data_IF_642966494837
#
_entry.id   IF_642966494837
#
_cell.length_a   1.000
_cell.length_b   1.000
_cell.length_c   1.000
_cell.angle_alpha   90.00
_cell.angle_beta   90.00
_cell.angle_gamma   90.00
#
_symmetry.space_group_name_H-M   'P 1'
#
loop_
_entity.id
_entity.type
_entity.pdbx_description
1 polymer ?
#
# COMPACT_ATOMS: atom_id res chain seq x y z
N UNK A 1 27.97 0.34 -24.83
CA UNK A 1 27.18 0.25 -23.66
C UNK A 1 25.84 -0.29 -23.74
N UNK A 2 25.23 -0.74 -22.56
CA UNK A 2 23.58 -1.50 -22.99
C UNK A 2 22.89 -0.61 -23.03
N UNK A 3 22.14 -0.56 -23.39
CA UNK A 3 20.82 0.10 -23.60
C UNK A 3 20.05 0.48 -22.53
N UNK A 4 20.64 -0.19 -21.33
CA UNK A 4 20.02 -0.22 -20.05
C UNK A 4 20.59 0.76 -19.05
N UNK A 5 22.39 0.91 -19.57
CA UNK A 5 23.15 1.86 -18.33
C UNK A 5 22.38 3.49 -19.24
N UNK A 6 22.37 3.29 -20.99
CA UNK A 6 22.07 4.78 -21.74
C UNK A 6 20.63 5.06 -21.00
N UNK A 7 19.80 4.34 -21.09
CA UNK A 7 18.66 4.76 -20.59
C UNK A 7 18.46 4.86 -19.03
N UNK A 8 19.59 4.57 -18.05
CA UNK A 8 19.70 4.49 -16.54
C UNK A 8 20.51 6.00 -16.58
N UNK A 9 21.58 6.29 -17.48
CA UNK A 9 22.39 7.15 -17.03
C UNK A 9 21.00 8.85 -17.76
N UNK A 10 20.56 8.65 -18.82
CA UNK A 10 19.92 9.28 -19.34
C UNK A 10 18.17 9.95 -18.13
N UNK A 11 17.60 8.72 -17.45
CA UNK A 11 16.72 8.96 -16.49
C UNK A 11 17.21 9.52 -15.10
N UNK A 12 18.72 9.56 -15.17
CA UNK A 12 19.53 10.23 -13.63
C UNK A 12 19.53 11.49 -14.04
N UNK A 13 19.80 11.68 -15.13
CA UNK A 13 20.05 13.69 -15.94
C UNK A 13 18.44 14.35 -15.52
N UNK A 14 17.66 13.39 -16.42
CA UNK A 14 16.12 13.83 -16.10
C UNK A 14 15.88 14.37 -14.29
N UNK A 15 15.89 13.24 -13.60
CA UNK A 15 16.20 13.54 -12.10
C UNK A 15 16.58 14.89 -12.18
N UNK A 16 17.56 15.25 -12.46
CA UNK A 16 18.18 16.25 -11.67
C UNK A 16 17.48 17.78 -12.01
N UNK A 17 16.58 17.74 -12.76
CA UNK A 17 15.50 18.64 -13.54
C UNK A 17 14.43 19.36 -12.20
N UNK A 18 14.50 20.28 -12.47
CA UNK A 18 13.12 20.54 -11.76
C UNK A 18 11.85 20.21 -12.19
N UNK A 19 11.77 19.76 -13.41
CA UNK A 19 10.33 19.53 -13.98
C UNK A 19 10.45 17.63 -13.14
N UNK A 20 11.43 17.07 -13.00
CA UNK A 20 11.33 15.72 -12.71
C UNK A 20 10.27 15.58 -10.91
N UNK A 21 10.24 16.53 -10.15
CA UNK A 21 8.86 15.99 -9.25
C UNK A 21 7.39 16.05 -9.95
N UNK A 22 7.42 17.01 -10.36
CA UNK A 22 6.13 17.47 -10.88
C UNK A 22 5.47 16.32 -11.56
N UNK A 23 6.63 15.45 -12.44
CA UNK A 23 5.73 14.51 -13.26
C UNK A 23 6.03 13.35 -12.49
N UNK A 24 6.61 13.07 -11.58
CA UNK A 24 6.33 11.84 -10.40
C UNK A 24 5.34 12.54 -9.59
N UNK A 25 4.93 13.79 -9.50
CA UNK A 25 3.64 13.68 -8.11
C UNK A 25 2.38 13.49 -9.58
N UNK A 26 2.70 14.00 -10.65
CA UNK A 26 1.25 13.24 -11.46
C UNK A 26 1.25 11.95 -12.06
N UNK A 27 2.33 11.39 -12.18
CA UNK A 27 2.16 10.14 -12.43
C UNK A 27 1.83 9.31 -11.00
N UNK A 28 2.58 9.83 -9.62
CA UNK A 28 1.62 9.23 -8.79
C UNK A 28 0.41 8.99 -8.65
N UNK A 29 -0.63 10.10 -9.00
CA UNK A 29 -1.85 10.22 -8.75
C UNK A 29 -2.56 9.68 -10.11
N UNK A 30 -1.98 9.18 -11.53
CA UNK A 30 -2.71 8.58 -12.39
C UNK A 30 -2.21 7.46 -11.77
N UNK A 31 -1.17 6.65 -11.43
CA UNK A 31 -1.47 5.19 -11.11
C UNK A 31 -1.84 4.83 -9.72
N UNK A 32 -1.94 5.78 -8.57
CA UNK A 32 -3.02 5.52 -7.72
C UNK A 32 -4.28 5.13 -7.76
N UNK A 33 -4.54 6.34 -9.30
CA UNK A 33 -6.08 6.71 -9.27
C UNK A 33 -6.49 5.02 -9.79
N UNK A 34 -5.60 4.55 -10.96
CA UNK A 34 -6.26 3.54 -11.39
C UNK A 34 -6.04 1.92 -10.95
N UNK A 35 -4.93 1.79 -9.62
CA UNK A 35 -4.96 1.44 -8.58
C UNK A 35 -6.21 0.97 -7.55
N UNK A 36 -6.61 2.28 -7.36
CA UNK A 36 -7.70 2.42 -6.77
C UNK A 36 -8.85 1.73 -7.41
N UNK A 37 -9.34 2.45 -8.97
CA UNK A 37 -10.45 1.89 -9.74
C UNK A 37 -10.63 0.48 -9.48
N UNK A 38 -9.59 0.06 -10.17
CA UNK A 38 -9.01 -1.41 -10.45
C UNK A 38 -9.24 -2.38 -9.40
N UNK A 39 -8.07 -2.20 -7.87
CA UNK A 39 -8.25 -3.19 -6.77
C UNK A 39 -9.06 -2.92 -5.82
N UNK A 40 -10.24 -2.33 -6.14
CA UNK A 40 -11.22 -1.95 -4.99
C UNK A 40 -12.22 -3.18 -5.29
N UNK A 41 -12.21 -4.09 -6.27
CA UNK A 41 -13.27 -4.91 -6.49
C UNK A 41 -12.44 -6.40 -6.44
N UNK A 42 -11.42 -6.82 -6.05
CA UNK A 42 -10.75 -7.43 -6.23
C UNK A 42 -9.36 -8.24 -5.07
N UNK A 43 -8.81 -7.34 -4.24
CA UNK A 43 -7.98 -7.19 -3.77
C UNK A 43 -7.60 -6.37 -2.04
N UNK A 44 -7.96 -6.88 -0.81
CA UNK A 44 -7.53 -6.21 0.05
C UNK A 44 -6.71 -5.54 -0.07
N UNK A 45 -5.46 -5.90 -0.55
CA UNK A 45 -3.92 -5.98 -0.79
C UNK A 45 -3.88 -4.43 -1.99
N UNK A 46 -4.56 -4.29 -2.51
CA UNK A 46 -4.81 -2.90 -3.58
C UNK A 46 -4.44 -1.97 -2.77
N UNK A 47 -5.13 -1.34 -1.69
CA UNK A 47 -4.86 -0.02 -0.68
C UNK A 47 -3.39 -0.23 -0.13
N UNK A 48 -2.87 -0.98 -0.09
CA UNK A 48 -1.60 -1.05 0.45
C UNK A 48 -0.53 -0.80 -0.44
N UNK A 49 -0.98 -1.05 -1.70
CA UNK A 49 0.03 -1.21 -2.76
C UNK A 49 -0.29 0.82 -3.30
N UNK A 50 -1.76 1.07 -3.01
CA UNK A 50 -1.78 2.69 -3.53
C UNK A 50 -1.26 3.14 -2.73
N UNK A 51 -1.20 3.14 -0.94
CA UNK A 51 -0.66 3.93 -0.24
C UNK A 51 1.09 3.42 -0.01
N UNK A 52 1.80 2.57 -0.71
CA UNK A 52 3.30 2.43 -0.95
C UNK A 52 3.78 3.07 -2.58
N UNK A 53 2.87 2.86 -3.46
CA UNK A 53 3.05 3.84 -4.65
C UNK A 53 2.73 5.29 -4.67
N UNK A 54 2.22 5.62 -3.53
CA UNK A 54 1.74 7.45 -3.05
C UNK A 54 2.85 7.80 -2.75
N UNK A 55 3.75 7.12 -1.57
CA UNK A 55 4.80 7.38 -0.75
C UNK A 55 5.97 7.37 -1.50
N UNK A 56 6.05 5.89 -2.32
CA UNK A 56 7.53 5.55 -2.90
C UNK A 56 8.34 6.10 -4.50
N UNK A 57 6.71 6.58 -5.26
CA UNK A 57 6.81 7.43 -6.59
C UNK A 57 7.62 8.64 -6.06
N UNK A 58 7.12 9.70 -5.80
CA UNK A 58 7.30 11.01 -5.28
C UNK A 58 8.91 10.81 -4.61
N UNK A 59 9.17 9.90 -3.72
CA UNK A 59 10.43 9.88 -3.34
C UNK A 59 11.43 9.56 -4.42
N UNK A 60 11.18 8.78 -4.91
CA UNK A 60 11.92 8.29 -5.92
C UNK A 60 12.55 9.35 -7.08
N UNK A 61 11.59 10.15 -7.66
CA UNK A 61 11.71 11.16 -8.45
C UNK A 61 12.10 12.28 -7.42
N UNK A 62 12.35 12.47 -6.70
CA UNK A 62 13.46 12.97 -5.37
C UNK A 62 13.11 14.09 -4.22
N UNK A 63 11.23 14.05 -3.71
CA UNK A 63 10.65 14.32 -2.79
C UNK A 63 11.31 13.78 -0.78
N UNK A 64 12.57 14.01 -1.00
CA UNK A 64 12.99 13.46 0.32
C UNK A 64 12.62 14.15 1.82
N UNK A 65 12.14 15.44 1.66
CA UNK A 65 11.58 16.04 2.78
C UNK A 65 10.29 15.90 3.21
N UNK A 66 10.17 15.09 4.68
CA UNK A 66 9.10 14.51 5.00
C UNK A 66 7.74 15.66 5.21
N UNK A 67 8.15 16.86 5.30
CA UNK A 67 7.22 18.18 5.62
C UNK A 67 6.17 17.86 3.87
N UNK A 68 7.51 18.10 2.75
CA UNK A 68 7.25 18.03 1.43
C UNK A 68 6.00 17.20 1.29
N UNK A 69 6.41 15.37 1.83
CA UNK A 69 5.75 14.18 1.85
C UNK A 69 4.68 14.11 2.23
N UNK A 70 4.31 14.71 3.24
CA UNK A 70 3.17 14.72 4.38
C UNK A 70 1.73 15.65 3.95
N UNK A 71 2.59 16.74 3.62
CA UNK A 71 1.44 17.97 2.67
C UNK A 71 0.95 17.29 1.40
N UNK A 72 2.18 16.11 0.74
CA UNK A 72 1.54 15.69 -0.50
C UNK A 72 0.38 14.28 -0.24
N UNK A 73 0.80 13.49 0.88
CA UNK A 73 -0.32 12.69 0.88
C UNK A 73 -1.32 13.20 1.08
N UNK A 74 -1.86 14.33 2.12
CA UNK A 74 -2.86 14.91 2.44
C UNK A 74 -3.75 15.78 1.07
N UNK A 75 -2.90 16.33 -0.16
CA UNK A 75 -3.44 16.73 -0.80
C UNK A 75 -3.98 15.12 -2.19
N UNK A 76 -3.04 14.27 -2.00
CA UNK A 76 -2.66 13.36 -2.66
C UNK A 76 -4.49 12.59 -2.50
N UNK A 77 -4.62 12.45 -1.10
CA UNK A 77 -6.19 12.07 -0.24
C UNK A 77 -7.18 12.18 -1.18
N UNK A 78 -6.91 14.06 -1.16
CA UNK A 78 -8.26 14.61 -1.48
C UNK A 78 -8.38 14.95 -2.98
N UNK A 79 -7.36 14.36 -3.51
CA UNK A 79 -7.42 14.29 -5.43
C UNK A 79 -7.76 13.12 -5.65
N UNK A 80 -7.42 12.03 -5.02
CA UNK A 80 -8.21 10.19 -5.21
C UNK A 80 -9.38 10.25 -5.12
N UNK A 81 -10.39 11.11 -4.11
CA UNK A 81 -11.57 10.58 -4.16
C UNK A 81 -12.36 11.37 -5.59
N UNK A 82 -11.50 12.24 -6.08
CA UNK A 82 -12.53 12.41 -7.34
C UNK A 82 -12.64 11.78 -8.45
N UNK A 83 -11.71 11.34 -8.89
CA UNK A 83 -11.73 9.83 -9.99
C UNK A 83 -12.42 8.58 -9.56
N UNK A 84 -12.40 8.77 -8.06
CA UNK A 84 -12.65 6.93 -6.93
C UNK A 84 -14.43 7.95 -7.41
N UNK A 85 -14.84 8.80 -6.98
CA UNK A 85 -16.44 9.36 -6.79
C UNK A 85 -17.01 8.86 -8.43
N UNK A 86 -16.46 9.66 -8.91
CA UNK A 86 -16.24 9.47 -10.70
C UNK A 86 -16.82 7.89 -10.87
N UNK A 87 -16.01 6.95 -10.70
CA UNK A 87 -16.21 5.75 -11.11
C UNK A 87 -17.32 4.91 -10.47
N UNK A 88 -17.16 5.40 -8.83
CA UNK A 88 -18.70 4.97 -8.17
C UNK A 88 -20.01 5.35 -9.04
N UNK A 89 -20.16 6.99 -9.00
CA UNK A 89 -21.51 7.05 -9.54
C UNK A 89 -21.77 6.89 -10.99
N UNK A 90 -20.68 6.65 -12.38
CA UNK A 90 -20.88 5.97 -13.35
C UNK A 90 -21.68 4.52 -13.34
N UNK A 91 -20.31 3.95 -12.50
CA UNK A 91 -20.64 2.08 -12.13
C UNK A 91 -22.78 2.36 -10.99
N UNK A 92 -22.86 3.01 -10.71
CA UNK A 92 -24.46 3.32 -10.42
C UNK A 92 -25.59 3.55 -11.45
N UNK A 93 -25.06 4.59 -12.07
CA UNK A 93 -25.90 4.94 -13.91
C UNK A 93 -26.06 3.98 -14.35
N UNK A 94 -24.90 3.40 -14.78
CA UNK A 94 -24.72 2.01 -15.81
C UNK A 94 -25.87 1.16 -15.06
N UNK A 95 -26.33 0.86 -14.10
CA UNK A 95 -27.20 -0.30 -13.55
C UNK A 95 -28.49 -0.20 -13.96
N UNK A 96 -29.01 1.16 -14.78
CA UNK A 96 -29.89 0.84 -15.71
C UNK A 96 -30.01 0.06 -16.69
N UNK A 97 -29.19 0.23 -17.53
CA UNK A 97 -28.61 -1.12 -18.49
C UNK A 97 -28.15 -2.23 -18.15
N UNK A 98 -28.23 -2.71 -16.53
CA UNK A 98 -27.90 -4.17 -16.05
C UNK A 98 -29.28 -4.85 -15.47
N UNK A 99 -30.07 -5.48 -16.14
CA UNK A 99 -30.96 -5.92 -15.70
C UNK A 99 -30.54 -7.29 -14.47
N UNK A 100 -31.26 -7.80 -13.58
CA UNK A 100 -31.31 -8.67 -12.61
C UNK A 100 -31.23 -10.06 -13.42
N UNK A 101 -30.55 -10.86 -12.21
CA UNK A 101 -30.45 -12.35 -13.08
C UNK A 101 -30.27 -12.80 -11.33
N UNK A 102 -31.42 -14.17 -11.46
CA UNK A 102 -30.88 -15.06 -10.34
C UNK A 102 -29.54 -16.44 -10.70
N UNK A 103 -29.23 -17.25 -9.97
CA UNK A 103 -27.70 -17.69 -10.46
C UNK A 103 -28.97 -18.60 -10.85
N UNK A 104 -30.16 -19.67 -10.87
CA UNK A 104 -30.52 -20.40 -11.22
C UNK A 104 -31.23 -20.38 -12.45
N UNK A 105 -31.57 -18.50 -12.70
CA UNK A 105 -31.96 -18.65 -14.30
C UNK A 105 -33.85 -18.50 -14.06
N UNK A 106 -33.76 -18.48 -12.52
CA UNK A 106 -35.82 -18.34 -11.97
C UNK A 106 -36.03 -16.76 -12.54
N UNK A 107 -35.51 -15.93 -12.02
CA UNK A 107 -35.74 -14.51 -12.21
C UNK A 107 -35.19 -13.74 -13.24
N UNK A 108 -35.15 -13.36 -14.23
CA UNK A 108 -34.36 -12.88 -15.17
C UNK A 108 -35.12 -11.62 -15.54
N UNK A 109 -34.68 -10.57 -16.45
CA UNK A 109 -34.44 -9.52 -16.45
C UNK A 109 -35.29 -8.45 -15.34
N UNK A 110 -34.49 -8.21 -14.15
CA UNK A 110 -35.18 -7.74 -13.35
C UNK A 110 -34.90 -6.07 -13.46
N UNK A 111 -35.99 -5.08 -13.60
CA UNK A 111 -35.89 -3.85 -14.01
C UNK A 111 -36.61 -2.94 -12.86
N UNK A 112 -36.53 -1.53 -13.19
CA UNK A 112 -36.91 -0.31 -12.63
C UNK A 112 -36.96 0.90 -13.93
N UNK A 113 -38.44 1.02 -14.14
CA UNK A 113 -38.71 2.32 -14.79
C UNK A 113 -39.53 3.05 -14.59
N UNK A 114 -39.67 4.88 -14.47
CA UNK A 114 -38.28 5.43 -15.38
C UNK A 114 -37.20 5.11 -14.26
N UNK A 115 -35.63 5.01 -14.59
CA UNK A 115 -34.37 4.45 -13.42
C UNK A 115 -34.30 6.12 -12.45
N UNK A 116 -34.79 7.32 -13.46
CA UNK A 116 -34.57 8.71 -12.74
C UNK A 116 -35.77 9.18 -12.56
N UNK A 117 -36.42 9.88 -11.31
CA UNK A 117 -37.72 10.52 -11.09
C UNK A 117 -37.53 11.14 -9.92
N UNK A 118 -38.34 11.83 -9.26
CA UNK A 118 -38.73 12.86 -8.07
C UNK A 118 -39.59 12.18 -7.21
N UNK A 119 -39.98 12.24 -5.79
CA UNK A 119 -40.92 11.89 -4.58
C UNK A 119 -42.27 11.39 -5.40
N UNK A 120 -42.76 12.10 -6.45
CA UNK A 120 -43.71 11.79 -6.78
C UNK A 120 -43.70 10.79 -8.20
N UNK A 121 -42.97 10.55 -8.49
CA UNK A 121 -42.65 9.79 -9.84
C UNK A 121 -42.84 8.24 -9.47
N UNK A 122 -43.83 7.52 -10.57
CA UNK A 122 -44.31 6.35 -9.89
C UNK A 122 -43.29 5.32 -10.72
N UNK A 123 -42.63 4.62 -9.87
CA UNK A 123 -41.66 3.76 -10.65
C UNK A 123 -42.38 1.88 -10.45
N UNK A 124 -41.78 1.93 -11.56
CA UNK A 124 -42.66 0.36 -12.17
C UNK A 124 -41.49 -0.56 -11.99
N UNK A 125 -41.02 -1.75 -11.18
CA UNK A 125 -40.46 -2.36 -11.00
C UNK A 125 -41.14 -3.58 -11.67
N UNK A 126 -40.39 -4.21 -12.61
CA UNK A 126 -40.28 -5.68 -13.23
C UNK A 126 -39.71 -6.79 -13.08
N UNK A 127 -40.21 -7.59 -13.27
CA UNK A 127 -39.12 -9.28 -13.11
C UNK A 127 -40.12 -10.05 -13.84
N UNK A 128 -38.97 -11.37 -14.47
CA UNK A 128 -39.53 -12.38 -15.38
C UNK A 128 -39.30 -13.28 -14.72
N UNK A 129 -40.27 -14.68 -14.06
CA UNK A 129 -40.06 -15.62 -13.96
C UNK A 129 -40.47 -16.63 -14.75
N UNK A 130 -39.32 -17.72 -14.84
CA UNK A 130 -39.34 -18.43 -15.82
C UNK A 130 -40.41 -19.86 -15.40
N UNK A 131 -40.14 -20.34 -14.19
CA UNK A 131 -40.89 -21.28 -13.92
C UNK A 131 -41.98 -21.07 -13.10
N UNK A 132 -42.86 -21.93 -13.22
CA UNK A 132 -44.70 -21.43 -13.29
C UNK A 132 -45.52 -21.86 -11.74
N UNK A 133 -45.10 -21.52 -10.82
CA UNK A 133 -45.29 -21.78 -9.78
C UNK A 133 -44.48 -21.04 -8.72
N UNK A 134 -44.88 -20.09 -8.33
CA UNK A 134 -44.00 -19.30 -6.87
C UNK A 134 -45.16 -18.58 -6.32
N UNK A 135 -45.22 -18.85 -4.81
CA UNK A 135 -46.67 -18.66 -3.78
C UNK A 135 -46.43 -17.23 -3.59
N UNK A 136 -45.05 -16.58 -3.78
CA UNK A 136 -45.12 -15.39 -3.30
C UNK A 136 -43.75 -14.37 -3.90
N UNK A 137 -43.41 -13.60 -4.66
CA UNK A 137 -42.84 -12.75 -5.06
C UNK A 137 -42.59 -11.11 -4.93
N UNK A 138 -41.49 -10.85 -4.70
CA UNK A 138 -41.65 -9.51 -4.18
C UNK A 138 -40.56 -8.72 -4.58
N UNK A 139 -40.29 -7.40 -4.24
CA UNK A 139 -38.99 -6.22 -4.79
C UNK A 139 -38.94 -5.84 -3.18
N UNK A 140 -37.78 -6.22 -2.65
CA UNK A 140 -37.05 -5.29 -1.86
C UNK A 140 -36.41 -4.33 -1.93
N UNK A 141 -36.64 -3.09 -1.19
CA UNK A 141 -36.47 -1.61 -1.91
C UNK A 141 -35.49 -1.21 -0.75
N UNK A 142 -34.40 -0.53 -0.47
CA UNK A 142 -33.65 -0.16 0.58
C UNK A 142 -33.23 1.50 0.23
N UNK A 143 -32.66 2.26 0.94
CA UNK A 143 -32.04 3.73 0.86
C UNK A 143 -30.61 3.28 0.71
N UNK A 144 -30.01 3.80 -0.55
CA UNK A 144 -28.84 3.12 -0.81
C UNK A 144 -27.51 4.03 0.42
N UNK A 145 -27.88 5.26 0.98
CA UNK A 145 -27.06 5.95 1.76
C UNK A 145 -27.13 5.56 3.04
N UNK A 146 -28.42 5.19 4.02
CA UNK A 146 -28.55 4.67 5.51
C UNK A 146 -28.79 2.91 5.28
N UNK A 147 -28.99 2.87 4.51
CA UNK A 147 -29.36 0.83 4.11
C UNK A 147 -30.59 0.74 5.14
N UNK A 148 -31.40 1.39 4.97
CA UNK A 148 -32.29 1.32 5.83
C UNK A 148 -33.59 0.77 4.69
N UNK A 149 -34.32 -0.18 4.90
CA UNK A 149 -35.52 -1.00 4.61
C UNK A 149 -36.43 -0.10 3.99
N UNK A 150 -36.60 0.43 2.92
CA UNK A 150 -37.54 0.87 2.29
C UNK A 150 -39.32 0.75 2.56
N UNK A 151 -38.89 -0.45 1.88
CA UNK A 151 -40.02 -1.40 0.67
C UNK A 151 -39.65 -2.49 0.67
N UNK A 152 -41.37 -3.56 1.36
CA UNK A 152 -40.75 -4.99 0.85
C UNK A 152 -42.31 -5.36 -0.14
N UNK A 153 -42.43 -5.38 -0.71
CA UNK A 153 -43.96 -5.47 -1.20
C UNK A 153 -43.79 -6.95 -2.38
N UNK A 154 -45.12 -7.12 -2.32
CA UNK A 154 -45.67 -8.43 -3.05
C UNK A 154 -46.11 -7.75 -4.65
N UNK A 155 -45.30 -8.28 -5.17
CA UNK A 155 -45.77 -8.14 -7.08
C UNK A 155 -47.18 -8.97 -7.57
N UNK A 156 -47.68 -8.38 -8.64
CA UNK A 156 -48.53 -8.56 -9.32
C UNK A 156 -47.72 -9.61 -10.66
N UNK A 157 -48.47 -10.65 -10.91
CA UNK A 157 -48.48 -11.46 -11.61
C UNK A 157 -48.92 -11.50 -13.16
N UNK A 158 -47.94 -11.52 -14.52
CA UNK A 158 -49.40 -11.27 -15.74
C UNK A 158 -48.71 -12.38 -16.61
N UNK A 159 -49.28 -13.32 -17.39
CA UNK A 159 -48.82 -13.79 -18.39
C UNK A 159 -47.92 -13.21 -19.18
N UNK A 160 -46.60 -14.08 -19.46
CA UNK A 160 -45.73 -13.24 -20.66
C UNK A 160 -44.76 -14.16 -21.37
N UNK A 161 -44.84 -13.87 -22.59
CA UNK A 161 -43.63 -14.94 -23.14
C UNK A 161 -42.67 -15.53 -22.51
N UNK A 162 -42.44 -16.33 -22.12
CA UNK A 162 -41.39 -17.27 -21.71
C UNK A 162 -41.19 -16.90 -19.93
N UNK A 163 -42.24 -16.82 -19.31
CA UNK A 163 -42.92 -17.30 -17.73
C UNK A 163 -44.07 -16.24 -17.47
N UNK A 164 -44.17 -15.61 -16.12
CA UNK A 164 -44.89 -15.38 -15.17
C UNK A 164 -44.36 -13.73 -15.26
N UNK A 165 -44.80 -12.44 -15.71
CA UNK A 165 -43.99 -11.00 -15.94
C UNK A 165 -44.84 -10.77 -14.49
N UNK A 166 -43.84 -10.47 -12.89
CA UNK A 166 -44.24 -9.31 -12.36
C UNK A 166 -44.09 -8.48 -11.90
N UNK A 167 -45.29 -7.58 -11.90
CA UNK A 167 -44.65 -6.08 -11.39
C UNK A 167 -45.27 -4.98 -10.41
N UNK A 168 -44.21 -4.39 -9.94
CA UNK A 168 -44.83 -3.52 -8.47
C UNK A 168 -44.61 -2.49 -9.07
N UNK A 169 -45.79 -1.02 -8.91
CA UNK A 169 -45.72 0.41 -9.42
C UNK A 169 -45.87 0.78 -7.96
N UNK A 170 -45.11 2.20 -7.42
CA UNK A 170 -45.08 2.62 -6.33
C UNK A 170 -44.40 4.07 -6.41
N UNK A 171 -44.35 4.76 -5.28
CA UNK A 171 -43.92 6.00 -5.28
C UNK A 171 -42.85 6.04 -4.23
N UNK A 172 -41.76 6.71 -4.14
CA UNK A 172 -40.88 6.23 -3.26
C UNK A 172 -40.55 7.95 -2.62
N UNK A 173 -40.95 8.41 -1.32
CA UNK A 173 -40.72 9.57 -1.16
C UNK A 173 -39.87 10.26 -0.76
N UNK A 174 -38.87 9.69 0.08
CA UNK A 174 -37.23 9.74 -0.07
C UNK A 174 -36.48 10.46 -0.93
N UNK A 175 -35.94 11.87 -0.97
CA UNK A 175 -34.75 12.10 -2.00
C UNK A 175 -33.86 11.80 -1.57
N UNK A 176 -33.53 10.54 -2.75
CA UNK A 176 -32.26 9.39 -2.49
C UNK A 176 -31.91 8.73 -3.48
N UNK A 177 -30.89 8.03 -3.47
CA UNK A 177 -30.86 7.17 -4.17
C UNK A 177 -31.35 5.89 -3.55
N UNK A 178 -31.61 4.75 -4.25
CA UNK A 178 -32.15 3.55 -4.27
C UNK A 178 -31.60 2.61 -4.55
N UNK A 179 -31.46 1.00 -3.79
CA UNK A 179 -30.87 0.28 -4.23
C UNK A 179 -32.50 -1.31 -4.18
N UNK A 180 -32.34 -1.85 -5.03
CA UNK A 180 -33.40 -2.92 -5.30
C UNK A 180 -33.26 -4.12 -5.35
N UNK A 181 -33.79 -5.24 -5.15
CA UNK A 181 -33.30 -6.98 -5.60
C UNK A 181 -34.74 -7.47 -5.19
N UNK A 182 -34.77 -8.70 -6.17
CA UNK A 182 -36.12 -9.99 -6.15
C UNK A 182 -36.32 -10.42 -5.51
N UNK A 183 -36.97 -11.12 -5.12
CA UNK A 183 -36.66 -12.59 -3.87
C UNK A 183 -37.95 -13.21 -4.62
N UNK A 184 -38.33 -14.59 -4.54
CA UNK A 184 -39.49 -15.51 -5.45
C UNK A 184 -39.80 -16.53 -4.20
N UNK A 185 -40.56 -16.99 -3.32
CA UNK A 185 -40.48 -18.10 -2.66
C UNK A 185 -41.24 -19.49 -3.64
N UNK A 186 -40.55 -20.56 -3.74
CA UNK A 186 -40.71 -21.98 -3.94
C UNK A 186 -41.97 -22.76 -3.15
N UNK A 187 -41.49 -22.45 -1.78
CA UNK A 187 -42.25 -23.29 -0.81
C UNK A 187 -41.29 -23.96 -0.62
N UNK A 188 -39.61 -24.05 -0.50
CA UNK A 188 -38.94 -24.61 -0.20
C UNK A 188 -37.75 -23.57 0.41
N UNK A 189 -38.41 -22.60 -0.50
CA UNK A 189 -37.18 -21.56 0.52
C UNK A 189 -37.09 -20.19 -0.60
N UNK A 190 -36.53 -19.25 0.09
CA UNK A 190 -36.45 -17.96 -0.82
C UNK A 190 -35.34 -17.88 -2.14
N UNK A 191 -35.51 -18.02 -3.44
CA UNK A 191 -35.03 -17.31 -4.68
C UNK A 191 -34.49 -16.07 -4.65
N UNK A 192 -33.41 -15.50 -4.73
CA UNK A 192 -32.63 -14.30 -4.57
C UNK A 192 -31.99 -13.54 -6.12
N UNK A 193 -31.76 -12.70 -6.63
CA UNK A 193 -31.54 -12.01 -7.36
C UNK A 193 -29.80 -12.17 -6.98
N UNK A 194 -28.97 -12.38 -7.95
CA UNK A 194 -27.53 -12.21 -7.72
C UNK A 194 -26.85 -11.19 -6.88
N UNK A 195 -27.13 -10.21 -7.18
CA UNK A 195 -27.24 -8.64 -6.86
C UNK A 195 -28.08 -8.20 -6.65
N UNK A 196 -27.59 -6.96 -5.46
CA UNK A 196 -28.53 -5.95 -5.65
C UNK A 196 -28.13 -4.55 -6.65
N UNK A 197 -29.53 -4.08 -7.24
CA UNK A 197 -29.07 -2.65 -7.99
C UNK A 197 -28.89 -1.66 -7.79
N UNK A 198 -28.37 -0.67 -8.28
CA UNK A 198 -28.79 1.24 -7.73
C UNK A 198 -29.82 1.52 -8.79
N UNK A 199 -30.86 2.44 -7.94
CA UNK A 199 -32.23 2.65 -8.61
C UNK A 199 -33.05 2.41 -8.30
N UNK A 200 -34.38 3.34 -8.21
CA UNK A 200 -34.32 3.96 -8.75
C UNK A 200 -33.63 5.81 -8.56
N UNK A 201 -33.18 6.71 -8.90
CA UNK A 201 -32.37 8.16 -8.35
C UNK A 201 -33.28 9.28 -8.31
N UNK A 202 -33.48 9.66 -7.21
CA UNK A 202 -34.31 11.01 -6.92
C UNK A 202 -33.20 12.46 -6.67
N UNK A 203 -31.84 12.09 -6.90
CA UNK A 203 -30.86 13.10 -7.01
C UNK A 203 -30.32 13.08 -8.00
N UNK A 204 -30.13 14.57 -7.92
CA UNK A 204 -29.21 15.27 -9.51
C UNK A 204 -28.02 14.53 -9.26
N UNK A 205 -26.82 14.57 -10.13
CA UNK A 205 -25.65 13.90 -10.21
C UNK A 205 -25.18 15.00 -9.13
N UNK A 206 -25.18 16.08 -8.97
CA UNK A 206 -24.27 17.03 -8.20
C UNK A 206 -24.32 16.57 -6.54
N UNK A 207 -25.56 16.15 -6.39
CA UNK A 207 -26.14 15.91 -4.97
C UNK A 207 -25.68 14.58 -4.99
N UNK A 208 -25.63 13.60 -5.57
CA UNK A 208 -24.95 12.43 -5.62
C UNK A 208 -23.32 12.38 -5.12
N UNK A 209 -22.58 13.41 -6.09
CA UNK A 209 -21.15 13.74 -5.84
C UNK A 209 -21.10 14.41 -4.20
N UNK A 210 -21.98 15.41 -4.01
CA UNK A 210 -21.71 15.83 -2.81
C UNK A 210 -22.33 15.15 -1.82
N UNK A 211 -23.00 14.00 -1.54
CA UNK A 211 -23.07 12.93 -0.53
C UNK A 211 -22.01 12.33 -0.89
N UNK A 212 -21.79 11.96 -1.80
CA UNK A 212 -20.59 10.58 -1.49
C UNK A 212 -18.91 11.17 -1.41
N UNK A 213 -18.99 12.72 -2.06
CA UNK A 213 -17.36 13.27 -1.87
C UNK A 213 -16.56 12.89 -0.21
N UNK A 214 -17.74 13.45 0.59
CA UNK A 214 -16.87 13.60 1.98
C UNK A 214 -16.82 12.32 2.36
N UNK A 215 -18.03 11.21 2.70
CA UNK A 215 -17.90 10.01 2.90
C UNK A 215 -16.22 9.81 2.05
N UNK A 216 -15.97 9.15 1.01
CA UNK A 216 -14.86 8.86 0.41
C UNK A 216 -13.58 9.35 0.72
N UNK A 217 -13.73 10.83 1.35
CA UNK A 217 -12.16 11.54 1.71
C UNK A 217 -11.88 10.86 2.64
N UNK A 218 -12.76 10.34 4.00
CA UNK A 218 -13.16 10.39 5.22
C UNK A 218 -12.45 8.54 5.11
N UNK A 219 -13.08 7.86 3.79
CA UNK A 219 -12.68 6.22 3.68
C UNK A 219 -11.43 5.82 3.33
N UNK A 220 -11.74 7.29 2.46
CA UNK A 220 -9.28 7.28 1.37
C UNK A 220 -8.61 7.54 2.67
N UNK A 221 -8.87 8.61 3.96
CA UNK A 221 -8.20 9.16 5.11
C UNK A 221 -7.66 7.97 5.61
N UNK A 222 -8.81 7.08 6.09
CA UNK A 222 -8.84 6.02 6.93
C UNK A 222 -7.87 4.94 6.29
N UNK A 223 -7.88 4.40 5.45
CA UNK A 223 -7.58 3.16 4.63
C UNK A 223 -6.35 3.01 4.12
N UNK A 224 -6.49 4.19 3.54
CA UNK A 224 -4.56 4.86 2.42
C UNK A 224 -4.23 5.59 3.08
N UNK A 225 -4.70 6.68 3.89
CA UNK A 225 -3.94 7.82 4.88
C UNK A 225 -3.65 6.94 5.59
N UNK A 226 -4.08 6.40 6.15
CA UNK A 226 -3.41 5.63 7.93
C UNK A 226 -2.08 4.70 7.80
N UNK A 227 -1.96 3.64 6.34
CA UNK A 227 -0.86 3.15 5.61
C UNK A 227 0.20 4.55 5.43
N UNK A 228 -0.25 5.05 4.34
CA UNK A 228 0.65 6.22 4.45
C UNK A 228 1.42 7.10 4.60
N UNK A 229 0.43 7.71 6.18
CA UNK A 229 1.36 8.10 7.19
C UNK A 229 1.90 6.70 8.37
N UNK A 230 1.74 5.72 8.31
CA UNK A 230 2.36 4.84 9.38
C UNK A 230 3.33 4.48 8.60
N UNK A 231 3.83 4.82 7.08
CA UNK A 231 5.00 4.27 6.36
C UNK A 231 5.94 5.55 6.77
N UNK A 232 5.24 6.81 6.66
CA UNK A 232 6.03 7.79 6.82
C UNK A 232 6.65 7.98 8.11
N UNK A 233 6.28 7.29 8.85
CA UNK A 233 6.48 7.28 10.57
C UNK A 233 7.78 6.27 10.90
N UNK A 234 7.44 4.70 10.14
CA UNK A 234 8.12 4.42 10.34
C UNK A 234 9.90 4.62 9.35
N UNK A 235 9.77 5.23 8.27
CA UNK A 235 11.07 5.51 7.82
C UNK A 235 11.59 6.52 8.45
N UNK A 236 10.71 7.35 9.23
CA UNK A 236 11.70 8.28 10.09
C UNK A 236 12.03 7.46 11.08
N UNK A 237 11.35 6.86 11.84
CA UNK A 237 12.39 5.94 12.56
C UNK A 237 13.02 5.32 13.02
N UNK A 238 12.99 4.53 11.26
CA UNK A 238 14.60 3.86 11.12
C UNK A 238 15.35 4.03 10.45
N UNK A 239 15.15 5.48 10.05
CA UNK A 239 16.32 6.50 9.72
C UNK A 239 16.88 6.94 11.47
N UNK A 240 16.09 7.34 12.22
CA UNK A 240 16.58 8.15 13.55
C UNK A 240 17.31 6.40 14.10
N UNK A 241 16.52 5.40 14.17
CA UNK A 241 17.11 4.24 14.62
C UNK A 241 18.54 4.02 14.26
N UNK A 242 18.95 4.36 12.93
CA UNK A 242 20.13 3.71 11.74
C UNK A 242 21.11 5.11 12.54
N UNK A 243 20.63 6.15 12.22
CA UNK A 243 21.42 7.47 12.95
C UNK A 243 21.99 6.72 14.63
N UNK A 244 21.48 6.42 15.58
CA UNK A 244 21.40 6.38 16.88
C UNK A 244 22.16 4.62 16.96
N UNK A 245 22.42 3.93 16.03
CA UNK A 245 23.36 2.84 15.70
C UNK A 245 24.91 3.28 15.31
N UNK A 246 24.82 4.29 13.99
CA UNK A 246 25.81 4.87 13.62
C UNK A 246 26.59 5.38 14.68
N UNK A 247 25.95 6.41 15.98
CA UNK A 247 26.41 7.12 17.18
C UNK A 247 26.97 5.83 17.94
N UNK A 248 26.35 5.28 17.82
CA UNK A 248 26.30 3.86 19.27
C UNK A 248 27.99 3.55 18.57
N UNK A 249 27.91 2.76 17.53
CA UNK A 249 29.31 2.45 16.82
C UNK A 249 30.53 3.02 16.84
N UNK A 250 30.06 4.71 16.83
CA UNK A 250 31.13 5.76 16.70
C UNK A 250 31.89 5.91 18.26
N UNK A 251 30.83 5.63 19.54
CA UNK A 251 31.40 5.35 20.73
C UNK A 251 32.05 4.33 20.85
N UNK A 252 31.90 3.34 20.25
CA UNK A 252 32.38 1.56 20.53
C UNK A 252 34.24 1.61 20.16
N UNK A 253 33.78 2.42 18.56
CA UNK A 253 35.09 2.62 17.95
C UNK A 253 36.30 3.56 18.52
N UNK A 254 35.59 4.47 19.57
CA UNK A 254 36.61 5.40 20.49
C UNK A 254 36.28 4.97 21.67
N UNK A 255 36.03 4.02 22.25
CA UNK A 255 36.15 3.32 23.47
C UNK A 255 37.14 2.05 23.34
N UNK A 256 37.81 2.12 21.90
CA UNK A 256 39.10 1.19 22.33
C UNK A 256 39.85 1.59 22.66
N UNK A 257 40.34 1.67 23.85
CA UNK A 257 41.86 2.14 24.33
C UNK A 257 42.67 2.18 23.19
N UNK A 258 43.62 2.94 22.61
CA UNK A 258 44.66 2.57 22.31
C UNK A 258 45.62 1.58 22.84
N UNK A 259 46.10 0.44 22.31
CA UNK A 259 46.94 -0.50 22.90
C UNK A 259 48.41 0.38 23.38
N UNK A 260 47.86 0.94 24.19
CA UNK A 260 49.25 1.15 25.19
C UNK A 260 50.21 0.27 26.48
N UNK A 261 51.03 -0.12 26.07
CA UNK A 261 52.12 -0.64 26.87
C UNK A 261 51.32 -1.11 27.99
N UNK A 262 51.08 -2.15 28.23
CA UNK A 262 51.27 -2.90 29.64
C UNK A 262 51.76 -4.42 29.06
N UNK A 263 52.79 -4.90 29.22
CA UNK A 263 53.35 -6.61 28.81
C UNK A 263 52.25 -7.48 29.49
N UNK A 264 51.88 -8.02 27.84
CA UNK A 264 51.46 -9.40 28.02
C UNK A 264 52.74 -10.49 27.47
N UNK A 265 53.17 -10.89 28.90
CA UNK A 265 53.51 -11.69 28.20
C UNK A 265 53.40 -13.27 27.53
N UNK A 266 53.53 -13.54 26.23
CA UNK A 266 52.91 -14.86 25.46
C UNK A 266 53.22 -15.55 26.81
N UNK A 267 51.81 -16.25 26.74
CA UNK A 267 52.27 -17.79 27.17
C UNK A 267 51.34 -18.56 26.12
N UNK A 268 52.51 -19.96 26.08
CA UNK A 268 52.53 -21.13 25.24
C UNK A 268 52.50 -22.38 26.26
N UNK A 269 51.64 -23.34 25.64
CA UNK A 269 51.41 -24.41 26.45
C UNK A 269 52.40 -25.33 26.16
N UNK A 270 52.79 -26.27 27.58
CA UNK A 270 54.00 -27.14 27.51
C UNK A 270 53.17 -28.48 26.70
N UNK A 271 54.12 -28.58 25.80
CA UNK A 271 53.73 -29.94 24.99
C UNK A 271 53.55 -31.37 25.77
N UNK A 272 54.26 -31.21 26.92
CA UNK A 272 54.41 -32.65 27.56
C UNK A 272 52.95 -32.55 28.62
N UNK A 273 52.72 -32.03 28.87
CA UNK A 273 51.48 -31.81 30.15
C UNK A 273 50.93 -30.87 29.81
N UNK A 274 50.41 -29.87 29.20
CA UNK A 274 49.05 -29.08 28.62
C UNK A 274 49.40 -28.16 29.32
N UNK A 275 50.09 -27.55 30.55
CA UNK A 275 49.89 -26.68 31.19
C UNK A 275 49.76 -25.38 30.53
N UNK A 276 49.97 -24.34 30.84
CA UNK A 276 50.14 -22.71 30.53
C UNK A 276 51.17 -21.98 30.94
N UNK A 277 52.12 -21.90 29.85
CA UNK A 277 53.41 -21.40 30.52
C UNK A 277 54.13 -20.03 30.13
N UNK A 278 54.40 -19.09 30.69
CA UNK A 278 55.12 -17.81 29.78
C UNK A 278 56.16 -18.23 29.45
N UNK A 279 56.37 -17.99 27.93
CA UNK A 279 57.43 -17.50 27.24
C UNK A 279 58.47 -17.25 27.64
N UNK A 280 58.77 -16.57 28.55
CA UNK A 280 60.48 -16.41 29.30
C UNK A 280 60.63 -17.58 30.05
N UNK A 281 59.78 -18.39 30.50
CA UNK A 281 60.16 -19.75 31.40
C UNK A 281 61.22 -20.72 30.48
N UNK A 282 62.13 -20.85 31.32
CA UNK A 282 63.10 -21.88 30.67
C UNK A 282 63.05 -23.47 31.01
N UNK A 283 61.98 -23.50 32.15
CA UNK A 283 61.24 -24.95 32.51
C UNK A 283 59.66 -25.11 32.78
N UNK A 284 59.15 -25.99 32.65
CA UNK A 284 57.79 -25.73 32.91
C UNK A 284 57.81 -26.36 34.45
N UNK A 285 56.98 -25.36 34.80
CA UNK A 285 56.81 -25.34 36.51
C UNK A 285 56.09 -26.60 37.09
N UNK A 286 55.08 -27.28 36.31
CA UNK A 286 54.04 -28.26 36.47
C UNK A 286 54.24 -29.36 36.03
N UNK A 287 55.81 -29.76 35.28
CA UNK A 287 56.30 -30.96 34.90
C UNK A 287 57.65 -31.01 34.89
N UNK A 288 58.06 -30.13 34.91
CA UNK A 288 60.07 -29.88 35.53
C UNK A 288 60.75 -30.15 33.76
N UNK A 289 59.95 -30.04 32.75
CA UNK A 289 60.53 -29.71 31.48
C UNK A 289 61.29 -29.03 30.82
N UNK A 290 62.41 -28.55 30.37
CA UNK A 290 63.42 -27.99 29.97
C UNK A 290 63.24 -27.78 28.37
N UNK A 291 62.94 -26.01 28.37
CA UNK A 291 63.11 -25.50 26.58
C UNK A 291 64.14 -25.09 26.81
N UNK A 292 65.06 -25.79 25.55
CA UNK A 292 66.08 -25.04 25.20
C UNK A 292 66.23 -23.56 23.99
N UNK A 293 66.50 -22.98 24.28
CA UNK A 293 66.26 -21.71 23.61
C UNK A 293 67.15 -21.73 22.52
N UNK A 294 66.14 -22.66 21.17
CA UNK A 294 67.39 -22.02 19.85
C UNK A 294 65.84 -21.16 19.01
N UNK A 295 66.69 -20.43 18.53
CA UNK A 295 66.45 -19.01 17.77
C UNK A 295 65.10 -19.79 16.55
N UNK A 296 63.80 -19.37 16.67
CA UNK A 296 63.16 -18.98 15.25
C UNK A 296 62.44 -17.59 15.13
N UNK A 297 62.66 -17.06 14.51
CA UNK A 297 61.36 -15.81 14.10
C UNK A 297 60.03 -16.07 13.84
N UNK A 298 58.83 -15.70 14.24
CA UNK A 298 57.85 -15.68 13.87
C UNK A 298 57.37 -13.82 12.98
N UNK A 299 57.40 -13.58 12.03
CA UNK A 299 56.63 -12.83 10.85
C UNK A 299 56.37 -11.57 11.25
N UNK A 300 56.08 -10.94 10.81
CA UNK A 300 55.69 -9.14 10.69
C UNK A 300 54.37 -9.22 10.39
N UNK A 301 53.41 -8.73 11.21
CA UNK A 301 52.00 -8.53 10.72
C UNK A 301 52.19 -7.03 10.04
N UNK A 302 51.31 -7.14 9.18
CA UNK A 302 50.89 -6.24 7.48
C UNK A 302 50.45 -5.08 8.11
N UNK A 303 50.96 -3.96 8.43
CA UNK A 303 50.36 -2.64 8.08
C UNK A 303 49.07 -2.06 7.57
N UNK A 304 48.07 -2.34 8.46
CA UNK A 304 46.80 -1.57 7.80
C UNK A 304 47.12 0.06 6.76
N UNK A 305 47.15 0.21 5.89
CA UNK A 305 46.90 1.31 5.55
C UNK A 305 45.81 2.12 5.86
N UNK A 306 46.28 3.60 5.97
CA UNK A 306 45.45 4.65 6.64
C UNK A 306 44.32 4.78 5.96
N UNK A 307 43.39 5.02 6.16
CA UNK A 307 42.01 5.34 6.08
C UNK A 307 41.27 6.72 6.51
N UNK A 308 40.29 7.45 5.92
CA UNK A 308 40.02 8.47 6.40
C UNK A 308 38.64 8.87 6.26
N UNK A 309 38.20 9.41 6.43
CA UNK A 309 36.45 9.73 6.44
C UNK A 309 35.85 10.62 5.84
N UNK A 310 35.45 10.74 4.60
CA UNK A 310 34.69 11.95 3.69
C UNK A 310 33.78 12.95 4.73
N UNK A 311 34.50 14.50 4.78
CA UNK A 311 33.46 15.35 5.56
C UNK A 311 32.14 15.50 5.11
N UNK A 312 31.85 14.91 3.40
CA UNK A 312 30.25 15.57 3.08
C UNK A 312 29.37 14.41 3.28
N UNK A 313 30.22 12.79 3.17
CA UNK A 313 28.94 11.73 2.85
C UNK A 313 29.21 11.11 4.21
N UNK A 314 30.15 11.08 5.41
CA UNK A 314 30.70 10.22 6.09
C UNK A 314 31.14 8.69 5.56
N UNK A 315 31.98 8.52 4.02
CA UNK A 315 31.87 7.62 3.68
C UNK A 315 33.69 7.44 4.33
N UNK A 316 34.06 6.19 4.73
CA UNK A 316 35.43 6.02 4.59
C UNK A 316 36.00 6.13 3.48
N UNK A 317 37.05 6.13 3.11
CA UNK A 317 38.16 6.93 1.91
C UNK A 317 39.48 6.61 2.36
N UNK A 318 40.21 5.68 1.54
CA UNK A 318 41.76 6.13 1.31
C UNK A 318 42.39 7.16 1.52
N UNK A 319 43.27 7.30 2.00
CA UNK A 319 44.05 8.71 1.87
C UNK A 319 44.71 9.05 0.84
N UNK A 320 44.95 8.30 -0.07
CA UNK A 320 45.22 7.88 -1.71
C UNK A 320 44.05 8.53 -2.94
N UNK A 321 42.98 8.47 -2.31
CA UNK A 321 42.02 8.48 -3.19
C UNK A 321 41.55 10.44 -3.55
N UNK A 322 41.96 10.50 -4.84
CA UNK A 322 41.69 12.11 -5.33
C UNK A 322 40.04 12.79 -4.91
N UNK A 323 38.99 11.43 -5.34
CA UNK A 323 37.58 11.78 -4.97
C UNK A 323 36.76 10.64 -4.36
N UNK A 324 36.47 11.33 -3.56
CA UNK A 324 35.02 10.35 -2.69
C UNK A 324 34.19 9.17 -3.53
N UNK A 325 34.09 8.19 -3.55
CA UNK A 325 33.60 6.97 -4.42
C UNK A 325 32.12 7.00 -4.11
N UNK A 326 32.00 7.75 -2.78
CA UNK A 326 30.44 7.87 -2.12
C UNK A 326 29.96 9.43 -2.85
N UNK A 327 30.36 10.34 -2.38
CA UNK A 327 29.78 11.13 -3.39
C UNK A 327 30.40 12.23 -4.38
N UNK A 328 31.67 11.73 -4.69
CA UNK A 328 32.20 12.30 -5.80
C UNK A 328 33.21 13.86 -5.88
N UNK A 329 32.73 14.08 -4.34
CA UNK A 329 33.76 15.13 -3.76
C UNK A 329 35.37 14.66 -4.07
N UNK A 330 35.91 15.71 -4.68
CA UNK A 330 37.65 15.67 -4.98
C UNK A 330 38.20 16.50 -3.80
N UNK A 331 39.23 15.84 -3.31
CA UNK A 331 40.07 16.36 -2.18
C UNK A 331 41.56 17.15 -2.59
N UNK A 332 41.47 17.82 -2.26
CA UNK A 332 42.92 19.04 -2.47
C UNK A 332 44.18 17.83 -1.46
N UNK A 333 45.06 18.19 -2.07
CA UNK A 333 46.05 17.37 -1.65
C UNK A 333 46.86 18.20 -0.61
#
# INVERSE_FOLDING_TARGET
MSTQDDLKSRFLRFRENKYAIYIGLALTFIVCSLLLVYSSYLLCFGLLLVALAGYYIPYYFGMRSRKKLAVWGIILILLLAFPYAFSLVEGQKASANNPLSSNDGTLINGTVDPFNGDANTVHTFTVLVTNASYSDVRVVIFDALTGTLVSNNTMTGSESTGGTLFTFSGTLQNRTAYYYYFTANSGDGWITTKTANYGPFHLSDAELYAQLLPRLILALFLEVGLLYFLLLILSWWTDKSKARLAEAQKKRGTSLPAPGKEGTEEKFICSECGAEVPSSASKCPQCGEKFDESKDEPAAPVKKKDEFVCTECGATVDEKAKTCWNCGKEFED
#
